data_IF_534404308457
#
_entry.id   IF_534404308457
#
_cell.length_a   1.000
_cell.length_b   1.000
_cell.length_c   1.000
_cell.angle_alpha   90.00
_cell.angle_beta   90.00
_cell.angle_gamma   90.00
#
_symmetry.space_group_name_H-M   'P 1'
#
loop_
_entity.id
_entity.type
_entity.pdbx_description
1 polymer ?
#
# COMPACT_ATOMS: atom_id res chain seq x y z
N UNK A 1 -18.15 3.07 -1.74
CA UNK A 1 -17.24 3.72 -2.04
C UNK A 1 -15.81 2.94 -1.90
N UNK A 2 -15.01 3.07 -2.38
CA UNK A 2 -13.80 2.15 -2.42
C UNK A 2 -12.73 2.82 -1.33
N UNK A 3 -11.69 2.26 -0.71
CA UNK A 3 -10.81 3.00 0.02
C UNK A 3 -9.86 3.55 -1.15
N UNK A 4 -9.32 4.73 -0.64
CA UNK A 4 -8.36 5.19 -1.12
C UNK A 4 -7.18 5.13 -0.24
N UNK A 5 -5.77 4.69 -0.87
CA UNK A 5 -4.70 4.21 -0.25
C UNK A 5 -3.71 5.64 -0.82
N UNK A 6 -2.94 6.23 0.43
CA UNK A 6 -2.02 6.98 -0.27
C UNK A 6 -0.38 6.80 0.41
N UNK A 7 0.45 6.33 -0.73
CA UNK A 7 1.98 5.97 0.21
C UNK A 7 2.68 7.64 0.55
N UNK A 8 3.03 7.94 1.65
CA UNK A 8 3.57 8.89 2.10
C UNK A 8 5.62 8.36 1.79
N UNK A 9 6.29 9.69 1.02
CA UNK A 9 7.35 9.59 1.38
C UNK A 9 8.25 10.06 3.12
N UNK A 10 9.22 9.30 3.12
CA UNK A 10 9.90 9.69 4.44
C UNK A 10 9.90 10.76 4.85
N UNK A 11 9.85 11.94 4.39
CA UNK A 11 9.57 13.19 4.64
C UNK A 11 8.39 13.49 5.75
N UNK A 12 7.78 12.76 5.38
CA UNK A 12 6.15 12.99 6.03
C UNK A 12 5.96 12.40 7.34
N UNK A 13 6.86 12.36 8.54
CA UNK A 13 6.89 12.01 9.90
C UNK A 13 5.61 12.23 10.61
N UNK A 14 5.72 11.65 11.66
CA UNK A 14 4.12 11.79 12.41
C UNK A 14 4.13 13.06 12.75
N UNK A 15 5.22 13.62 13.54
CA UNK A 15 4.45 14.99 13.42
C UNK A 15 3.78 16.00 12.32
N UNK A 16 4.57 15.85 11.53
CA UNK A 16 4.08 16.30 10.11
C UNK A 16 2.59 15.87 9.74
N UNK A 17 2.54 14.51 10.15
CA UNK A 17 0.86 14.27 9.74
C UNK A 17 -0.01 14.83 10.60
N UNK A 18 0.52 15.37 11.63
CA UNK A 18 -0.32 15.83 13.29
C UNK A 18 -0.66 17.39 13.06
N UNK A 19 0.49 17.69 12.99
CA UNK A 19 0.21 19.39 11.80
C UNK A 19 -0.36 19.07 11.18
N UNK A 20 -0.08 18.82 10.15
CA UNK A 20 -1.49 18.52 8.93
C UNK A 20 -2.83 18.66 9.22
N UNK A 21 -3.43 17.55 9.88
CA UNK A 21 -4.26 17.09 10.30
C UNK A 21 -5.15 18.22 11.60
N UNK A 22 -3.99 18.49 12.40
CA UNK A 22 -4.57 19.61 13.29
C UNK A 22 -5.19 21.22 12.39
N UNK A 23 -4.25 21.67 11.04
CA UNK A 23 -4.61 22.75 10.93
C UNK A 23 -6.02 22.28 9.37
N UNK A 24 -5.89 21.40 9.00
CA UNK A 24 -7.34 20.95 8.27
C UNK A 24 -8.30 20.82 9.47
N UNK A 25 -8.60 20.93 10.31
CA UNK A 25 -9.72 20.55 11.67
C UNK A 25 -9.44 19.19 11.63
N UNK A 26 -9.00 18.38 11.43
CA UNK A 26 -9.15 17.02 11.67
C UNK A 26 -9.04 16.68 13.23
N UNK A 27 -10.52 15.89 13.60
CA UNK A 27 -10.05 15.01 15.12
C UNK A 27 -9.23 14.04 14.91
N UNK A 28 -8.62 13.71 16.05
CA UNK A 28 -7.72 12.60 16.57
C UNK A 28 -9.06 11.72 17.07
N UNK A 29 -8.99 10.55 16.61
CA UNK A 29 -10.24 9.65 17.13
C UNK A 29 -9.89 8.20 18.34
N UNK A 30 -9.01 7.88 17.57
CA UNK A 30 -8.34 6.87 18.28
C UNK A 30 -6.54 6.40 17.93
N UNK A 31 -5.81 5.54 18.75
CA UNK A 31 -4.55 5.03 18.28
C UNK A 31 -4.34 3.89 18.95
N UNK A 32 -3.69 3.14 17.80
CA UNK A 32 -3.25 1.47 18.07
C UNK A 32 -1.50 1.78 17.92
N UNK A 33 -0.92 1.54 19.03
CA UNK A 33 0.78 1.65 19.14
C UNK A 33 1.19 0.42 18.25
N UNK A 34 2.64 0.70 17.72
CA UNK A 34 2.80 -0.72 17.17
C UNK A 34 3.31 -1.78 18.12
N UNK A 35 3.07 -2.97 17.90
CA UNK A 35 3.44 -4.31 18.52
C UNK A 35 3.82 -5.47 17.31
N UNK A 36 5.20 -5.71 17.60
CA UNK A 36 5.65 -6.59 16.71
C UNK A 36 5.61 -6.43 15.15
N UNK A 37 4.80 -7.50 14.57
CA UNK A 37 4.40 -7.01 13.31
C UNK A 37 3.26 -6.08 12.80
N UNK A 38 2.58 -5.70 14.01
CA UNK A 38 1.19 -5.13 13.98
C UNK A 38 1.70 -3.30 13.54
N UNK A 39 1.23 -2.52 12.78
CA UNK A 39 1.08 -1.27 11.95
C UNK A 39 1.09 -0.45 13.45
N UNK A 40 1.49 0.27 14.19
CA UNK A 40 1.10 1.70 14.49
C UNK A 40 0.06 2.26 13.42
N UNK A 41 -1.03 2.26 14.24
CA UNK A 41 -2.37 3.29 13.76
C UNK A 41 -2.76 4.42 14.65
N UNK A 42 -3.14 5.47 13.92
CA UNK A 42 -3.97 6.78 14.34
C UNK A 42 -4.91 7.09 13.19
N UNK A 43 -6.22 6.86 14.01
CA UNK A 43 -7.55 7.67 13.13
C UNK A 43 -7.61 8.72 13.30
N UNK A 44 -8.16 9.34 12.21
CA UNK A 44 -8.50 10.71 12.13
C UNK A 44 -9.80 11.10 11.50
N UNK A 45 -10.81 11.85 11.71
CA UNK A 45 -11.68 11.91 11.43
C UNK A 45 -11.90 13.67 11.02
N UNK A 46 -12.75 13.57 9.82
CA UNK A 46 -13.34 15.09 9.15
C UNK A 46 -14.14 16.06 10.09
N UNK A 47 -14.13 17.02 10.22
CA UNK A 47 -15.37 18.24 10.76
C UNK A 47 -17.03 17.58 10.69
N UNK A 48 -17.15 16.73 9.71
CA UNK A 48 -18.65 16.24 9.09
C UNK A 48 -18.93 14.78 9.84
N UNK A 49 -17.56 14.86 10.37
CA UNK A 49 -17.83 13.26 10.97
C UNK A 49 -17.97 11.86 10.00
N UNK A 50 -17.94 12.29 8.81
CA UNK A 50 -18.38 11.35 7.64
C UNK A 50 -17.18 10.47 6.63
N UNK A 51 -16.11 11.13 6.86
CA UNK A 51 -14.76 10.24 6.46
C UNK A 51 -13.89 10.33 7.09
N UNK A 52 -13.14 9.26 7.20
CA UNK A 52 -12.08 8.84 8.00
C UNK A 52 -11.01 8.40 7.36
N UNK A 53 -10.23 8.96 7.97
CA UNK A 53 -8.68 8.92 7.49
C UNK A 53 -7.56 8.21 8.55
N UNK A 54 -6.97 6.96 8.16
CA UNK A 54 -6.37 5.74 9.07
C UNK A 54 -4.64 6.20 8.30
N UNK A 55 -3.70 7.33 9.33
CA UNK A 55 -2.54 6.64 9.31
C UNK A 55 -1.99 5.55 9.49
N UNK A 56 -0.91 5.13 8.93
CA UNK A 56 -0.16 3.60 9.05
C UNK A 56 1.25 3.92 9.12
N UNK A 57 1.72 3.90 9.93
CA UNK A 57 3.35 3.27 9.95
C UNK A 57 3.67 1.61 9.92
N UNK A 58 3.88 1.33 8.98
CA UNK A 58 3.94 -0.35 8.51
C UNK A 58 4.56 -0.77 8.55
N UNK A 59 5.68 -2.11 9.62
CA UNK A 59 6.80 -2.60 9.09
C UNK A 59 7.06 -3.81 8.82
N UNK A 60 5.88 -4.38 7.67
CA UNK A 60 6.04 -5.08 6.44
C UNK A 60 6.22 -4.46 5.53
N UNK A 61 5.64 -3.58 5.32
CA UNK A 61 6.42 -2.62 3.66
C UNK A 61 7.28 -1.60 4.08
N UNK A 62 7.69 -1.80 4.85
CA UNK A 62 8.27 -0.53 5.47
C UNK A 62 7.71 0.81 4.65
N UNK A 63 7.06 1.20 5.18
CA UNK A 63 6.20 2.68 4.61
C UNK A 63 5.25 3.18 5.36
N UNK A 64 5.33 4.60 5.36
CA UNK A 64 4.26 4.89 5.96
C UNK A 64 2.80 5.28 4.78
N UNK A 65 1.83 5.39 5.14
CA UNK A 65 0.33 5.71 4.04
C UNK A 65 -0.95 5.74 4.99
N UNK A 66 -1.43 6.19 4.40
CA UNK A 66 -3.04 6.97 4.65
C UNK A 66 -4.21 5.94 3.79
N UNK A 67 -5.14 5.27 4.43
CA UNK A 67 -6.20 4.56 4.15
C UNK A 67 -7.40 5.56 4.28
N UNK A 68 -8.04 6.23 3.70
CA UNK A 68 -9.55 6.82 3.67
C UNK A 68 -10.56 6.20 3.36
N UNK A 69 -11.53 6.10 3.91
CA UNK A 69 -12.83 5.74 3.75
C UNK A 69 -13.78 6.67 4.48
N UNK A 70 -15.01 6.78 3.66
CA UNK A 70 -16.16 7.47 3.98
C UNK A 70 -16.95 8.19 2.49
N UNK A 71 -17.78 9.30 3.05
CA UNK A 71 -18.33 10.17 2.10
C UNK A 71 -17.69 10.92 1.10
N UNK A 72 -16.77 11.43 1.31
CA UNK A 72 -15.69 12.42 0.64
C UNK A 72 -13.96 12.05 0.77
N UNK A 73 -14.28 10.86 -0.24
CA UNK A 73 -13.38 10.25 0.11
C UNK A 73 -11.78 10.53 -0.68
N UNK A 74 -12.54 11.24 -2.21
CA UNK A 74 -11.63 11.34 -3.21
C UNK A 74 -11.03 12.57 -2.54
N UNK A 75 -11.75 13.88 -1.63
CA UNK A 75 -11.71 15.47 -0.99
C UNK A 75 -10.96 15.24 -0.34
N UNK A 76 -11.01 14.16 0.66
CA UNK A 76 -9.86 13.92 1.68
C UNK A 76 -8.82 13.68 1.12
N UNK A 77 -8.53 12.76 0.24
CA UNK A 77 -7.32 12.33 -0.23
C UNK A 77 -6.17 13.00 -1.21
N UNK A 78 -7.42 14.34 -1.86
CA UNK A 78 -6.57 15.30 -2.55
C UNK A 78 -6.08 16.44 -1.59
N UNK A 79 -6.48 16.70 -0.30
CA UNK A 79 -6.02 17.00 1.04
C UNK A 79 -4.86 16.80 1.28
N UNK A 80 -5.12 15.56 1.57
CA UNK A 80 -3.33 14.70 2.27
C UNK A 80 -2.43 15.13 1.02
N UNK A 81 -2.47 14.37 -0.82
CA UNK A 81 -1.86 15.19 -1.46
C UNK A 81 -1.11 16.30 -1.63
N UNK A 82 -2.16 17.61 -1.24
CA UNK A 82 -1.26 18.62 -1.69
C UNK A 82 -0.48 19.27 -0.62
N UNK A 83 -0.38 18.75 0.43
CA UNK A 83 0.34 19.02 2.07
C UNK A 83 1.37 18.17 2.29
N UNK A 84 1.06 16.90 1.81
CA UNK A 84 2.25 15.70 2.37
C UNK A 84 2.64 14.74 1.22
N UNK A 85 4.55 15.41 1.36
CA UNK A 85 4.92 14.40 0.15
C UNK A 85 4.44 12.92 0.04
N UNK A 86 4.03 12.37 -1.15
CA UNK A 86 3.93 11.47 -0.98
C UNK A 86 4.21 11.20 -2.71
N UNK A 87 3.94 9.56 -2.91
CA UNK A 87 4.48 8.76 -4.13
C UNK A 87 3.47 9.01 -5.00
N UNK A 88 3.64 9.69 -6.38
CA UNK A 88 2.67 9.57 -7.13
C UNK A 88 3.21 8.43 -8.33
N UNK A 89 2.36 8.03 -9.29
CA UNK A 89 1.92 6.67 -9.95
C UNK A 89 3.62 6.63 -11.00
N UNK A 90 3.61 7.85 -11.56
CA UNK A 90 4.64 8.11 -12.82
C UNK A 90 6.14 7.83 -12.03
N UNK A 91 6.24 8.66 -10.41
CA UNK A 91 7.66 8.40 -9.57
C UNK A 91 7.81 6.96 -9.33
N UNK A 92 6.83 6.48 -8.73
CA UNK A 92 6.72 4.78 -8.31
C UNK A 92 7.24 3.75 -9.48
N UNK A 93 6.22 3.73 -10.93
CA UNK A 93 6.93 3.43 -11.99
C UNK A 93 8.38 3.73 -12.38
N UNK A 94 8.83 4.93 -12.39
CA UNK A 94 10.17 5.66 -13.03
C UNK A 94 11.54 4.87 -11.86
N UNK A 95 10.71 5.06 -10.09
CA UNK A 95 11.87 4.34 -9.83
C UNK A 95 11.63 3.21 -9.90
N UNK A 96 11.16 1.92 -10.09
CA UNK A 96 11.05 0.35 -10.54
C UNK A 96 12.12 0.54 -11.45
N UNK A 97 11.95 1.62 -12.85
CA UNK A 97 12.86 1.37 -13.68
C UNK A 97 14.53 1.91 -13.93
N UNK A 98 14.44 2.86 -12.99
CA UNK A 98 15.79 3.36 -12.42
C UNK A 98 16.60 2.50 -11.61
N UNK A 99 16.04 1.09 -10.89
CA UNK A 99 16.41 0.28 -10.04
C UNK A 99 17.72 -0.17 -10.29
N UNK A 100 18.53 -0.34 -9.86
CA UNK A 100 19.79 -0.87 -10.13
C UNK A 100 19.90 -2.27 -9.24
N UNK A 101 19.86 -1.81 -8.00
CA UNK A 101 19.84 -2.99 -6.67
C UNK A 101 18.31 -4.05 -6.56
N UNK A 102 18.40 -5.21 -6.81
CA UNK A 102 17.17 -6.23 -6.00
C UNK A 102 16.51 -5.37 -5.01
N UNK A 103 16.95 -4.83 -3.70
CA UNK A 103 16.30 -4.04 -2.60
C UNK A 103 16.11 -2.82 -3.35
N UNK A 104 16.61 -2.27 -4.24
CA UNK A 104 15.54 -0.65 -4.61
C UNK A 104 14.66 -1.01 -5.40
N UNK A 105 14.33 -2.07 -6.38
CA UNK A 105 13.29 -2.49 -7.11
C UNK A 105 11.92 -3.68 -6.12
N UNK A 106 12.61 -4.12 -5.37
CA UNK A 106 12.00 -4.52 -4.08
C UNK A 106 10.99 -3.59 -3.23
N UNK A 107 11.78 -2.33 -3.24
CA UNK A 107 11.04 -1.09 -2.30
C UNK A 107 10.10 -0.32 -3.60
N UNK A 108 10.64 -0.42 -4.26
CA UNK A 108 9.35 0.07 -5.74
C UNK A 108 8.17 -0.66 -5.76
N UNK A 109 8.29 -1.75 -5.58
CA UNK A 109 7.23 -2.87 -5.57
C UNK A 109 6.39 -2.92 -4.54
N UNK A 110 7.19 -2.55 -3.45
CA UNK A 110 6.04 -2.48 -2.10
C UNK A 110 5.06 -1.29 -2.30
N UNK A 111 6.23 -0.02 -2.44
CA UNK A 111 4.82 1.24 -3.16
C UNK A 111 3.80 1.22 -4.15
N UNK A 112 4.30 0.37 -5.03
CA UNK A 112 3.43 -0.02 -5.87
C UNK A 112 2.19 -0.34 -5.61
N UNK A 113 2.30 -1.23 -4.66
CA UNK A 113 1.43 -2.33 -4.02
C UNK A 113 0.43 -0.93 -3.05
N UNK A 114 1.10 -0.76 -2.70
CA UNK A 114 0.11 0.62 -1.57
C UNK A 114 -0.68 1.32 -2.26
N UNK A 115 0.18 2.08 -3.00
CA UNK A 115 -0.08 3.11 -4.07
C UNK A 115 -1.84 2.83 -4.97
N UNK A 116 -1.64 1.60 -5.21
CA UNK A 116 -2.31 0.86 -6.36
C UNK A 116 -3.36 1.19 -6.26
N UNK A 117 -4.33 2.04 -7.09
CA UNK A 117 -5.61 1.93 -6.78
C UNK A 117 -6.70 0.77 -6.64
N UNK A 118 -7.95 1.26 -6.45
CA UNK A 118 -9.05 0.52 -6.49
C UNK A 118 -9.25 -0.70 -7.87
N UNK A 119 -9.63 0.27 -8.82
CA UNK A 119 -9.50 -0.47 -10.57
C UNK A 119 -8.04 -0.99 -10.61
N UNK A 120 -7.99 -1.95 -11.91
CA UNK A 120 -6.55 -2.34 -12.27
C UNK A 120 -6.09 -1.26 -13.11
N UNK A 121 -4.58 -0.59 -12.59
CA UNK A 121 -3.76 0.38 -13.52
C UNK A 121 -2.93 -0.69 -13.89
N UNK A 122 -2.92 -0.83 -15.55
CA UNK A 122 -2.14 -2.00 -16.43
C UNK A 122 -0.43 -1.67 -16.25
N UNK A 123 -0.09 -0.61 -15.81
CA UNK A 123 1.58 -0.31 -16.17
C UNK A 123 2.01 -0.72 -14.14
N UNK A 124 1.22 -1.18 -13.43
CA UNK A 124 1.32 -1.23 -11.93
C UNK A 124 0.78 -2.73 -12.34
N UNK A 125 0.33 -3.40 -12.80
CA UNK A 125 0.01 -4.80 -12.94
C UNK A 125 1.23 -5.25 -13.61
N UNK A 126 1.45 -5.03 -14.72
CA UNK A 126 2.59 -5.29 -15.05
C UNK A 126 4.12 -5.52 -14.44
N UNK A 127 4.07 -4.25 -13.57
CA UNK A 127 5.55 -4.22 -12.42
C UNK A 127 5.27 -5.34 -11.72
N UNK A 128 3.95 -5.62 -10.86
CA UNK A 128 3.79 -6.46 -10.19
C UNK A 128 4.30 -7.68 -10.46
N UNK A 129 3.60 -8.17 -11.79
CA UNK A 129 3.52 -9.34 -11.64
C UNK A 129 4.61 -9.76 -12.86
N UNK A 130 6.11 -8.90 -13.37
CA UNK A 130 7.27 -9.03 -14.08
C UNK A 130 8.21 -9.14 -12.38
N UNK A 131 7.89 -8.00 -11.16
CA UNK A 131 8.43 -8.45 -9.77
C UNK A 131 8.12 -10.30 -9.28
N UNK A 132 7.09 -10.24 -9.92
CA UNK A 132 6.58 -11.80 -9.33
C UNK A 132 7.63 -13.33 -9.97
N UNK A 133 7.91 -12.80 -11.01
CA UNK A 133 8.87 -13.65 -11.88
C UNK A 133 10.18 -13.52 -11.71
N UNK A 134 10.50 -12.13 -11.13
CA UNK A 134 12.04 -11.76 -10.79
C UNK A 134 13.24 -12.90 -10.39
N UNK A 135 14.31 -12.65 -10.62
CA UNK A 135 15.32 -13.87 -10.32
C UNK A 135 15.89 -13.85 -8.65
N UNK A 136 15.50 -12.71 -8.37
CA UNK A 136 15.76 -12.26 -7.01
C UNK A 136 14.83 -12.25 -6.15
N UNK A 137 14.94 -13.53 -4.68
CA UNK A 137 13.70 -14.00 -3.69
C UNK A 137 13.28 -12.66 -2.70
N UNK A 138 13.97 -11.69 -2.86
CA UNK A 138 13.05 -10.40 -2.05
C UNK A 138 12.76 -9.56 -2.99
N UNK A 139 12.71 -9.41 -4.58
CA UNK A 139 11.91 -8.59 -5.12
C UNK A 139 10.43 -9.43 -5.25
N UNK A 140 10.66 -10.97 -5.47
CA UNK A 140 9.28 -11.71 -5.77
C UNK A 140 8.80 -11.94 -4.21
N UNK A 141 9.00 -12.00 -3.39
CA UNK A 141 8.96 -11.96 -1.70
C UNK A 141 7.62 -10.73 -1.89
N UNK A 142 8.55 -9.13 -2.56
CA UNK A 142 7.84 -7.88 -2.52
C UNK A 142 7.17 -7.69 -3.01
N UNK A 143 6.76 -8.55 -3.67
CA UNK A 143 5.67 -8.32 -5.49
C UNK A 143 4.35 -9.09 -4.82
N UNK A 144 4.46 -10.58 -3.99
CA UNK A 144 3.91 -10.87 -3.39
C UNK A 144 3.17 -10.62 -1.92
N UNK A 145 3.59 -9.66 -0.91
CA UNK A 145 3.03 -8.90 -0.39
C UNK A 145 1.92 -7.79 -0.60
N UNK A 146 3.03 -7.23 -1.93
CA UNK A 146 2.43 -5.83 -2.44
C UNK A 146 1.09 -6.02 -3.19
N UNK A 147 0.58 -7.09 -4.08
CA UNK A 147 -0.47 -8.05 -4.04
C UNK A 147 -1.52 -7.90 -3.11
N UNK A 148 -1.21 -7.84 -1.85
CA UNK A 148 -2.80 -8.10 -0.66
C UNK A 148 -2.81 -6.41 -1.07
N UNK A 149 -2.35 -5.44 -0.95
CA UNK A 149 -2.93 -3.89 -1.14
C UNK A 149 -3.47 -3.43 -2.45
N UNK A 150 -3.10 -4.38 -3.36
CA UNK A 150 -3.61 -4.04 -4.92
C UNK A 150 -4.96 -4.81 -4.87
N UNK A 151 -4.91 -6.11 -4.55
CA UNK A 151 -6.05 -6.92 -4.60
C UNK A 151 -6.85 -6.74 -6.00
N UNK A 152 -6.15 -6.59 -6.83
CA UNK A 152 -6.47 -7.23 -8.39
C UNK A 152 -6.83 -8.57 -8.19
N UNK A 153 -7.83 -8.89 -9.19
CA UNK A 153 -8.33 -10.30 -9.18
C UNK A 153 -7.20 -11.09 -10.29
N UNK A 154 -6.50 -10.38 -11.61
CA UNK A 154 -6.11 -10.55 -12.32
C UNK A 154 -4.31 -10.73 -12.17
N UNK A 155 -4.09 -10.44 -10.34
CA UNK A 155 -3.08 -10.85 -9.86
C UNK A 155 -2.96 -12.32 -9.54
N UNK A 156 -4.43 -13.11 -9.17
CA UNK A 156 -4.39 -14.39 -8.74
C UNK A 156 -3.42 -15.42 -9.44
N UNK A 157 -3.64 -15.73 -10.49
CA UNK A 157 -2.15 -16.53 -11.47
C UNK A 157 -1.53 -16.50 -11.22
N UNK A 158 -0.73 -15.04 -11.08
CA UNK A 158 0.73 -14.77 -10.85
C UNK A 158 0.86 -15.17 -9.27
N UNK A 159 0.12 -14.94 -8.32
CA UNK A 159 0.16 -15.45 -6.73
C UNK A 159 0.25 -17.25 -6.69
N UNK A 160 -0.77 -17.96 -7.20
CA UNK A 160 -1.20 -19.30 -7.35
C UNK A 160 0.50 -19.97 -7.92
N UNK A 161 1.35 -19.27 -8.80
CA UNK A 161 2.00 -19.73 -9.59
C UNK A 161 3.42 -19.63 -8.30
N UNK A 162 3.42 -18.61 -7.84
CA UNK A 162 4.39 -18.02 -6.21
C UNK A 162 3.80 -18.37 -5.36
N UNK A 163 2.57 -19.32 -5.47
CA UNK A 163 2.81 -20.11 -4.16
C UNK A 163 3.12 -21.83 -4.08
N UNK A 164 3.76 -21.48 -5.38
CA UNK A 164 4.92 -22.61 -5.44
C UNK A 164 6.33 -22.38 -5.74
N UNK A 165 6.55 -21.41 -5.42
CA UNK A 165 7.98 -21.06 -5.52
C UNK A 165 8.93 -22.03 -4.75
N UNK A 166 10.09 -22.06 -5.15
CA UNK A 166 10.91 -23.00 -5.21
C UNK A 166 11.72 -22.65 -3.30
N UNK A 167 11.93 -21.00 -3.31
CA UNK A 167 12.30 -20.24 -2.15
C UNK A 167 10.67 -20.58 -1.22
N UNK A 168 11.13 -21.06 -0.02
CA UNK A 168 9.63 -21.67 0.66
C UNK A 168 9.34 -19.97 1.98
N UNK A 169 9.83 -19.18 1.74
CA UNK A 169 9.36 -17.98 2.55
C UNK A 169 8.73 -17.21 1.45
N UNK A 170 9.43 -17.34 0.11
CA UNK A 170 8.57 -16.71 -1.46
C UNK A 170 7.08 -17.49 -0.92
N UNK A 171 6.84 -18.83 -1.36
CA UNK A 171 5.99 -19.56 -1.05
C UNK A 171 4.85 -19.36 0.02
N UNK A 172 5.44 -19.44 1.34
CA UNK A 172 4.79 -18.94 2.21
C UNK A 172 3.86 -17.61 1.93
N UNK A 173 4.53 -16.42 1.86
CA UNK A 173 3.74 -15.35 1.80
C UNK A 173 2.88 -15.23 0.92
N UNK A 174 2.77 -15.87 -0.70
CA UNK A 174 2.15 -16.00 -1.99
C UNK A 174 0.93 -16.60 -1.51
N UNK A 175 0.85 -17.85 -0.25
CA UNK A 175 -0.07 -18.65 0.07
C UNK A 175 -0.69 -17.69 0.96
N UNK A 176 0.02 -16.73 1.86
CA UNK A 176 -0.76 -15.99 2.99
C UNK A 176 -2.02 -15.42 2.44
N UNK A 177 -0.90 -14.70 1.24
CA UNK A 177 -2.02 -13.37 0.33
C UNK A 177 -3.07 -13.76 -0.33
N UNK A 178 -2.50 -15.17 -0.95
CA UNK A 178 -3.78 -15.89 -1.76
C UNK A 178 -5.27 -16.03 -0.96
N UNK A 179 -4.66 -16.82 0.44
CA UNK A 179 -5.75 -16.87 1.63
C UNK A 179 -6.58 -15.59 2.34
N UNK A 180 -5.60 -14.80 2.24
CA UNK A 180 -6.72 -13.68 2.61
C UNK A 180 -7.42 -12.94 1.62
N UNK A 181 -6.71 -13.07 0.14
CA UNK A 181 -7.94 -12.19 -0.81
C UNK A 181 -9.07 -12.85 -0.83
N UNK A 182 -8.54 -14.56 -0.99
CA UNK A 182 -10.24 -15.57 -1.15
C UNK A 182 -11.03 -15.00 -0.56
N UNK A 183 -10.89 -14.88 1.14
CA UNK A 183 -11.45 -14.90 2.16
C UNK A 183 -12.28 -13.65 2.31
N UNK A 184 -11.75 -12.41 1.93
CA UNK A 184 -12.15 -11.18 1.58
C UNK A 184 -13.23 -10.48 0.05
N UNK A 185 -13.62 -11.71 -0.70
CA UNK A 185 -13.66 -11.42 -1.47
C UNK A 185 -13.01 -10.50 -2.70
N UNK A 186 -11.78 -11.01 -3.29
CA UNK A 186 -10.74 -10.18 -4.04
C UNK A 186 -12.04 -8.97 -4.58
N UNK A 187 -11.33 -7.84 -5.39
CA UNK A 187 -11.96 -5.86 -5.34
C UNK A 187 -13.00 -6.52 -6.66
N UNK A 188 -14.20 -6.49 -6.56
CA UNK A 188 -15.40 -6.57 -7.63
C UNK A 188 -14.90 -5.56 -8.98
N UNK A 189 -14.72 -5.86 -9.90
CA UNK A 189 -13.99 -4.92 -11.33
C UNK A 189 -14.97 -4.51 -11.68
#
# INVERSE_FOLDING_TARGET
MSPVRIALKEQSSRERVEVFAWRDGWSMWDVFEASGLEPYTKIYRTMDDQTEAYYFEDPMVDLHYFVVTGADVEGTAQQIRKRLPHYSRDEVLQQAKEAKEPLELARAVRIAGVAAPAELDPDLFELLRDAMSNPDTRVRSSAAAAAAFAAWRELREPLERLSADPEPRVAEVAQVVLRGLKEKNWKES
#
